data_IF_433133301061
#
_entry.id   IF_433133301061
#
_cell.length_a   1.000
_cell.length_b   1.000
_cell.length_c   1.000
_cell.angle_alpha   90.00
_cell.angle_beta   90.00
_cell.angle_gamma   90.00
#
_symmetry.space_group_name_H-M   'P 1'
#
loop_
_entity.id
_entity.type
_entity.pdbx_description
1 polymer ?
#
# COMPACT_ATOMS: atom_id res chain seq x y z
N UNK A 1 18.02 3.20 29.84
CA UNK A 1 19.03 2.13 30.28
C UNK A 1 19.93 2.62 29.20
N UNK A 2 21.09 2.69 29.28
CA UNK A 2 22.42 3.36 28.01
C UNK A 2 22.62 2.10 27.69
N UNK A 3 22.58 1.76 26.53
CA UNK A 3 23.36 0.67 26.14
C UNK A 3 24.74 1.17 25.44
N UNK A 4 26.26 0.54 25.68
CA UNK A 4 27.11 0.26 25.23
C UNK A 4 27.66 1.12 23.97
N UNK A 5 28.21 2.25 24.09
CA UNK A 5 29.95 2.32 24.33
C UNK A 5 30.94 2.19 23.16
N UNK A 6 30.37 1.71 22.08
CA UNK A 6 31.17 0.86 20.79
C UNK A 6 31.18 1.55 19.25
N UNK A 7 29.48 2.73 19.07
CA UNK A 7 29.51 3.03 18.04
C UNK A 7 28.92 2.42 17.05
N UNK A 8 28.68 0.94 17.48
CA UNK A 8 27.98 -0.32 16.61
C UNK A 8 26.91 0.28 16.64
N UNK A 9 26.30 0.68 15.28
CA UNK A 9 24.68 0.98 15.34
C UNK A 9 23.98 -0.35 14.92
N UNK A 10 22.85 -0.52 15.58
CA UNK A 10 21.81 -1.63 16.17
C UNK A 10 21.56 -2.02 14.26
N UNK A 11 22.19 -3.41 13.92
CA UNK A 11 22.22 -3.68 12.69
C UNK A 11 20.38 -4.54 12.34
N UNK A 12 20.08 -4.70 12.87
CA UNK A 12 18.72 -5.10 13.27
C UNK A 12 17.68 -4.00 13.37
N UNK A 13 18.19 -2.95 13.50
CA UNK A 13 17.78 -1.36 13.09
C UNK A 13 17.68 -0.93 11.91
N UNK A 14 19.16 -1.19 11.05
CA UNK A 14 19.23 -0.09 10.44
C UNK A 14 18.60 -1.79 9.04
N UNK A 15 18.84 -2.72 9.01
CA UNK A 15 18.56 -3.87 8.46
C UNK A 15 16.83 -3.68 8.18
N UNK A 16 16.16 -3.49 8.67
CA UNK A 16 14.66 -2.75 9.05
C UNK A 16 14.32 -1.68 8.37
N UNK A 17 15.05 -0.57 8.76
CA UNK A 17 15.15 0.72 7.50
C UNK A 17 15.27 0.48 6.64
N UNK A 18 16.61 -0.35 6.24
CA UNK A 18 16.88 -0.34 4.85
C UNK A 18 15.99 -0.87 3.93
N UNK A 19 15.25 -2.29 4.45
CA UNK A 19 14.02 -3.02 4.46
C UNK A 19 12.33 -2.28 4.02
N UNK A 20 12.32 -1.06 4.57
CA UNK A 20 11.45 0.31 4.74
C UNK A 20 11.83 1.07 3.92
N UNK A 21 13.20 1.65 3.54
CA UNK A 21 13.82 1.94 2.11
C UNK A 21 13.00 1.51 0.75
N UNK A 22 13.40 0.07 0.62
CA UNK A 22 12.67 -0.85 -0.27
C UNK A 22 11.44 -0.64 -0.95
N UNK A 23 10.13 -1.07 0.50
CA UNK A 23 8.74 -0.24 0.25
C UNK A 23 8.59 0.50 -0.31
N UNK A 24 9.26 1.35 0.72
CA UNK A 24 9.23 3.07 -0.72
C UNK A 24 9.68 3.08 -1.89
N UNK A 25 10.50 2.41 -2.27
CA UNK A 25 10.99 2.72 -3.59
C UNK A 25 10.00 1.65 -4.61
N UNK A 26 9.59 0.98 -3.92
CA UNK A 26 8.52 -0.37 -4.88
C UNK A 26 6.87 1.00 -4.76
N UNK A 27 6.77 1.41 -3.58
CA UNK A 27 5.39 2.37 -3.60
C UNK A 27 5.63 3.48 -4.92
N UNK A 28 6.80 4.04 -5.15
CA UNK A 28 7.26 4.74 -5.71
C UNK A 28 7.54 4.67 -7.22
N UNK A 29 8.06 3.76 -7.16
CA UNK A 29 8.41 3.20 -8.16
C UNK A 29 9.68 3.57 -9.72
N UNK A 30 10.93 4.02 -7.98
CA UNK A 30 11.58 4.60 -8.73
C UNK A 30 13.11 4.11 -9.25
N UNK A 31 13.38 3.05 -8.73
CA UNK A 31 14.94 1.82 -8.96
C UNK A 31 13.80 0.87 -10.18
N UNK A 32 15.15 0.52 -10.96
CA UNK A 32 14.90 -0.78 -12.18
C UNK A 32 14.57 -1.98 -10.92
N UNK A 33 15.00 -2.24 -10.03
CA UNK A 33 14.37 -3.11 -9.08
C UNK A 33 13.22 -3.37 -8.40
N UNK A 34 12.37 -2.15 -8.45
CA UNK A 34 11.38 -1.78 -7.40
C UNK A 34 9.59 -1.84 -9.28
N UNK A 35 10.57 -1.55 -10.33
CA UNK A 35 10.00 -1.78 -11.58
C UNK A 35 9.89 -3.31 -11.54
N UNK A 36 11.27 -4.00 -11.63
CA UNK A 36 11.15 -5.40 -11.67
C UNK A 36 10.31 -6.37 -10.65
N UNK A 37 10.09 -5.96 -9.55
CA UNK A 37 9.53 -6.54 -8.71
C UNK A 37 7.92 -6.00 -9.08
N UNK A 38 7.44 -4.85 -9.57
CA UNK A 38 6.07 -4.42 -10.19
C UNK A 38 5.55 -5.74 -11.08
N UNK A 39 6.51 -6.07 -12.19
CA UNK A 39 6.82 -7.20 -13.06
C UNK A 39 5.90 -8.34 -13.08
N UNK A 40 6.95 -8.71 -12.38
CA UNK A 40 7.18 -10.03 -11.33
C UNK A 40 6.54 -10.76 -10.19
N UNK A 41 6.93 -9.85 -9.26
CA UNK A 41 6.49 -10.59 -8.19
C UNK A 41 5.26 -10.09 -7.74
N UNK A 42 4.60 -8.34 -8.10
CA UNK A 42 3.57 -8.04 -8.09
C UNK A 42 2.60 -8.14 -9.24
N UNK A 43 3.03 -8.01 -10.45
CA UNK A 43 1.79 -8.79 -11.47
C UNK A 43 1.23 -7.63 -11.35
N UNK A 44 -0.39 -7.75 -11.02
CA UNK A 44 -1.94 -7.31 -11.62
C UNK A 44 -2.15 -7.50 -10.34
N UNK A 45 -1.89 -7.87 -8.94
CA UNK A 45 -2.24 -7.73 -7.78
C UNK A 45 -1.83 -6.08 -7.14
N UNK A 46 -2.40 -5.82 -5.87
CA UNK A 46 -1.32 -4.82 -4.92
C UNK A 46 -0.67 -5.05 -3.86
N UNK A 47 0.34 -4.19 -3.75
CA UNK A 47 1.55 -4.65 -3.02
C UNK A 47 0.98 -4.41 -1.51
N UNK A 48 -0.16 -3.81 -1.58
CA UNK A 48 -0.94 -3.72 0.23
C UNK A 48 -1.49 -4.92 0.74
N UNK A 49 -2.15 -6.03 -0.14
CA UNK A 49 -2.89 -6.72 -0.13
C UNK A 49 -2.53 -8.16 -0.37
N UNK A 50 -1.18 -8.34 -0.70
CA UNK A 50 -0.61 -9.41 -1.42
C UNK A 50 -0.23 -10.53 -0.54
N UNK A 51 -0.38 -11.47 -0.28
CA UNK A 51 0.20 -12.68 0.78
C UNK A 51 1.65 -12.81 0.77
N UNK A 52 1.60 -12.79 2.30
CA UNK A 52 3.10 -13.14 2.56
C UNK A 52 3.66 -14.13 2.52
N UNK A 53 2.26 -15.10 2.44
CA UNK A 53 2.99 -16.68 2.87
C UNK A 53 3.06 -17.25 1.03
N UNK A 54 3.43 -18.65 1.11
CA UNK A 54 3.76 -18.91 -0.35
C UNK A 54 5.32 -18.69 -0.67
N UNK A 55 5.86 -19.67 -1.95
CA UNK A 55 6.96 -19.52 -2.26
C UNK A 55 7.21 -18.12 -3.04
N UNK A 56 8.01 -17.90 -1.90
CA UNK A 56 8.27 -16.19 -1.97
C UNK A 56 10.40 -16.81 -1.55
N UNK A 57 10.73 -15.44 -1.77
CA UNK A 57 12.22 -15.39 -1.23
C UNK A 57 11.79 -15.06 0.02
N UNK A 58 13.23 -15.05 1.13
CA UNK A 58 13.31 -14.56 2.68
C UNK A 58 13.16 -13.15 2.47
N UNK A 59 13.66 -12.78 1.63
CA UNK A 59 13.88 -10.64 1.66
C UNK A 59 12.77 -10.50 1.18
N UNK A 60 11.53 -10.79 0.09
CA UNK A 60 10.55 -10.41 -0.35
C UNK A 60 9.27 -10.62 0.72
N UNK A 61 9.72 -11.88 1.35
CA UNK A 61 9.07 -12.15 3.17
C UNK A 61 8.64 -10.67 3.93
N UNK A 62 10.44 -10.57 4.27
CA UNK A 62 10.61 -9.60 5.33
C UNK A 62 9.50 -8.09 4.75
N UNK A 63 10.31 -8.05 3.44
CA UNK A 63 9.40 -6.70 2.77
C UNK A 63 7.72 -6.44 2.91
N UNK A 64 7.34 -7.65 3.03
CA UNK A 64 5.62 -7.91 2.97
C UNK A 64 5.06 -7.96 4.44
N UNK A 65 5.97 -8.46 5.31
CA UNK A 65 5.82 -8.63 6.91
C UNK A 65 6.15 -6.69 7.46
N UNK A 66 6.85 -6.06 6.65
CA UNK A 66 7.14 -4.70 7.10
C UNK A 66 6.08 -3.78 6.92
N UNK A 67 5.11 -3.94 5.96
CA UNK A 67 3.55 -3.28 5.55
C UNK A 67 3.29 -2.51 7.10
N UNK A 68 2.37 -2.81 8.06
CA UNK A 68 1.95 -2.39 8.94
C UNK A 68 3.31 -1.40 9.60
N UNK A 69 4.33 -1.45 9.62
CA UNK A 69 4.76 -0.65 9.86
C UNK A 69 5.09 0.14 9.25
N UNK A 70 5.58 -0.19 7.54
CA UNK A 70 5.47 1.01 6.44
C UNK A 70 4.20 1.98 6.76
N UNK A 71 3.29 1.30 6.70
CA UNK A 71 1.77 2.46 7.26
C UNK A 71 1.66 3.49 7.65
N UNK A 72 2.09 2.57 9.21
CA UNK A 72 2.32 3.89 10.24
C UNK A 72 3.18 5.60 9.92
N UNK A 73 3.82 4.69 9.04
CA UNK A 73 5.30 5.76 8.64
C UNK A 73 4.75 6.44 7.48
N UNK A 74 3.74 6.05 6.52
CA UNK A 74 3.97 6.78 5.25
C UNK A 74 2.42 7.57 4.95
N UNK A 75 2.54 8.83 4.64
CA UNK A 75 1.41 9.79 4.17
C UNK A 75 1.10 9.48 3.22
N UNK A 76 -0.09 9.14 2.42
CA UNK A 76 -1.02 9.13 1.12
C UNK A 76 -1.18 10.83 1.03
N UNK A 77 -0.70 11.40 -0.09
CA UNK A 77 -1.38 12.56 -0.61
C UNK A 77 -2.54 12.52 -1.53
N UNK A 78 -3.44 12.15 -1.97
CA UNK A 78 -3.92 12.04 -3.15
C UNK A 78 -4.22 13.45 -3.81
N UNK A 79 -3.12 13.40 -4.54
CA UNK A 79 -2.85 14.63 -5.75
C UNK A 79 -4.21 14.38 -6.54
N UNK A 80 -3.99 13.54 -8.10
CA UNK A 80 -4.81 13.36 -9.31
C UNK A 80 -5.37 12.17 -8.88
N UNK A 81 -4.76 11.44 -8.23
CA UNK A 81 -5.41 9.26 -7.84
C UNK A 81 -5.33 8.74 -8.98
N UNK A 82 -4.10 9.15 -9.65
CA UNK A 82 -3.77 8.63 -10.91
C UNK A 82 -2.68 7.00 -10.78
N UNK A 83 -2.33 6.98 -9.72
CA UNK A 83 -1.77 6.25 -9.26
C UNK A 83 -1.88 5.28 -8.25
N UNK A 84 -3.08 5.28 -7.38
CA UNK A 84 -3.45 4.81 -6.40
C UNK A 84 -4.81 4.11 -6.92
N UNK A 85 -4.78 2.73 -6.06
CA UNK A 85 -5.69 2.01 -6.08
C UNK A 85 -6.68 2.34 -5.49
N UNK A 86 -7.82 2.47 -5.61
CA UNK A 86 -8.98 3.13 -5.12
C UNK A 86 -9.54 1.80 -3.64
N UNK A 87 -9.02 0.45 -3.77
CA UNK A 87 -9.46 -0.33 -3.09
C UNK A 87 -8.16 -0.52 -1.85
N UNK A 88 -7.05 -0.70 -2.75
CA UNK A 88 -5.89 -1.35 -1.64
C UNK A 88 -5.14 -0.35 -1.33
N UNK A 89 -4.50 0.63 -1.99
CA UNK A 89 -4.16 1.52 -1.41
C UNK A 89 -4.41 2.11 0.11
N UNK A 90 -3.35 2.39 1.11
CA UNK A 90 -3.96 2.95 2.62
C UNK A 90 -3.90 4.72 2.23
N UNK A 91 -4.80 5.14 1.09
CA UNK A 91 -4.77 6.44 1.20
C UNK A 91 -5.91 7.04 1.84
N UNK A 92 -6.88 6.16 2.88
CA UNK A 92 -7.86 6.41 3.55
C UNK A 92 -7.33 6.50 5.11
N UNK A 93 -7.37 7.63 5.42
CA UNK A 93 -6.66 8.12 6.81
C UNK A 93 -5.27 6.79 7.14
N UNK A 94 -4.41 6.24 6.48
CA UNK A 94 -3.82 5.03 6.56
C UNK A 94 -3.94 3.79 6.36
N UNK A 95 -5.90 3.55 6.27
CA UNK A 95 -6.00 2.32 5.71
C UNK A 95 -6.84 2.61 4.31
N UNK A 96 -6.58 1.29 3.57
CA UNK A 96 -7.83 0.76 2.43
C UNK A 96 -8.74 0.41 2.58
N UNK A 97 -9.89 0.94 1.51
CA UNK A 97 -11.09 0.57 1.67
C UNK A 97 -11.85 -0.48 1.81
N UNK A 98 -10.74 -1.40 1.26
CA UNK A 98 -10.74 -3.14 1.27
C UNK A 98 -10.65 -3.38 3.04
N UNK A 99 -9.68 -2.90 3.74
CA UNK A 99 -9.68 -3.06 4.73
C UNK A 99 -10.99 -2.50 5.83
N UNK A 100 -11.45 -1.58 5.65
CA UNK A 100 -12.18 -0.51 6.69
C UNK A 100 -13.77 -1.16 6.20
N UNK A 101 -13.99 -1.25 5.15
CA UNK A 101 -15.67 -1.74 4.69
C UNK A 101 -15.42 -3.25 3.71
N UNK A 102 -14.46 -4.15 3.77
CA UNK A 102 -14.67 -5.68 3.40
C UNK A 102 -14.81 -5.39 1.80
N UNK A 103 -14.75 -7.18 2.03
CA UNK A 103 -14.97 -7.35 -0.26
C UNK A 103 -16.17 -6.49 -1.14
N UNK A 104 -16.95 -6.51 0.34
CA UNK A 104 -18.65 -6.83 -0.36
C UNK A 104 -18.92 -5.07 -1.22
N UNK A 105 -18.07 -4.14 -0.12
CA UNK A 105 -17.84 -2.81 -1.37
C UNK A 105 -17.49 -2.96 -2.72
N UNK A 106 -16.55 -3.51 -3.40
CA UNK A 106 -15.99 -3.90 -3.86
C UNK A 106 -17.21 -4.67 -5.11
N UNK A 107 -18.33 -5.27 -4.72
CA UNK A 107 -19.13 -6.11 -5.53
C UNK A 107 -20.25 -4.85 -5.87
N UNK A 108 -21.02 -4.16 -4.79
CA UNK A 108 -21.43 -2.98 -4.96
C UNK A 108 -21.51 -1.75 -5.86
N UNK A 109 -20.17 -1.61 -5.75
CA UNK A 109 -19.95 -0.55 -6.87
C UNK A 109 -20.33 -0.76 -8.23
N UNK A 110 -20.03 -1.64 -8.66
CA UNK A 110 -19.76 -2.72 -9.84
C UNK A 110 -18.10 -1.54 -10.56
N UNK A 111 -17.71 -0.99 -10.07
CA UNK A 111 -16.51 -0.67 -10.29
C UNK A 111 -15.25 -1.20 -10.62
N UNK A 112 -15.19 -2.71 -10.18
CA UNK A 112 -14.11 -3.56 -10.17
C UNK A 112 -13.23 -3.60 -9.81
N UNK A 113 -12.23 -4.60 -9.64
CA UNK A 113 -10.97 -4.71 -8.79
C UNK A 113 -9.59 -3.99 -9.22
N UNK A 114 -9.74 -3.16 -10.21
CA UNK A 114 -8.91 -2.14 -10.32
C UNK A 114 -8.70 -1.07 -10.57
N UNK A 115 -9.79 -0.20 -10.12
CA UNK A 115 -10.26 1.07 -9.94
C UNK A 115 -9.35 1.69 -9.75
N UNK A 116 -8.88 3.06 -10.07
CA UNK A 116 -8.36 4.00 -9.52
C UNK A 116 -8.62 5.35 -9.08
N UNK A 117 -7.90 6.10 -7.83
CA UNK A 117 -9.15 6.90 -7.01
C UNK A 117 -9.51 7.60 -7.58
N UNK A 118 -8.58 8.07 -9.21
CA UNK A 118 -8.97 9.45 -10.17
C UNK A 118 -10.62 9.14 -11.05
N UNK A 119 -10.92 7.85 -10.38
CA UNK A 119 -12.12 7.37 -11.35
C UNK A 119 -13.59 7.82 -10.48
N UNK A 120 -13.26 7.90 -9.38
CA UNK A 120 -14.08 8.34 -8.30
C UNK A 120 -14.41 9.65 -8.04
N UNK A 121 -13.53 10.51 -8.25
CA UNK A 121 -13.05 11.97 -7.98
C UNK A 121 -13.47 13.04 -8.74
N UNK A 122 -14.28 13.58 -9.51
CA UNK A 122 -14.81 14.34 -10.36
C UNK A 122 -15.39 16.20 -9.71
N UNK A 123 -14.07 16.72 -10.03
CA UNK A 123 -14.07 18.29 -9.89
C UNK A 123 -14.12 18.43 -8.26
N UNK A 124 -12.96 17.88 -7.90
CA UNK A 124 -12.96 18.12 -6.45
C UNK A 124 -13.77 17.28 -5.56
N UNK A 125 -14.73 16.57 -5.85
CA UNK A 125 -15.95 16.22 -5.30
C UNK A 125 -15.85 14.48 -5.02
N UNK A 126 -16.10 13.55 -3.83
CA UNK A 126 -16.13 11.98 -4.29
C UNK A 126 -17.79 11.93 -4.92
N UNK A 127 -17.12 10.92 -6.21
CA UNK A 127 -18.73 10.84 -7.25
C UNK A 127 -19.18 9.21 -7.09
N UNK A 128 -19.27 9.05 -6.32
CA UNK A 128 -19.82 7.04 -5.85
C UNK A 128 -20.95 6.72 -6.52
N UNK A 129 -20.85 5.38 -7.11
CA UNK A 129 -22.02 4.89 -7.83
C UNK A 129 -22.57 5.12 -6.91
N UNK A 130 -24.46 4.98 -6.82
CA UNK A 130 -25.73 5.40 -6.03
C UNK A 130 -25.68 4.26 -5.46
N UNK A 131 -25.83 2.59 -5.53
CA UNK A 131 -25.32 1.66 -4.84
C UNK A 131 -24.49 1.66 -3.73
N UNK A 132 -23.90 2.84 -3.29
CA UNK A 132 -22.32 2.58 -2.14
C UNK A 132 -23.37 3.04 -0.58
N UNK A 133 -23.81 2.94 -0.28
CA UNK A 133 -24.22 3.83 0.61
C UNK A 133 -23.37 4.08 1.93
N UNK A 134 -22.56 3.17 1.98
CA UNK A 134 -21.50 2.74 2.76
C UNK A 134 -20.82 3.99 2.62
N UNK A 135 -20.82 4.47 1.80
CA UNK A 135 -19.42 5.60 0.97
C UNK A 135 -20.02 6.96 0.44
N UNK A 136 -20.94 7.05 0.53
CA UNK A 136 -21.50 8.60 0.72
C UNK A 136 -20.94 9.83 1.13
N UNK A 137 -20.62 8.87 2.95
CA UNK A 137 -20.25 9.73 4.11
C UNK A 137 -18.36 9.79 3.85
N UNK A 138 -17.78 9.30 3.11
CA UNK A 138 -16.42 9.75 2.73
C UNK A 138 -16.10 10.96 1.64
#
# INVERSE_FOLDING_TARGET
>A
MAEGGLGFKDMRTWNRALLLKQVWDILMNQSLWARWCHVYLIKESNFWVMPANGLHSWSWRQILLLRPVAKEHLIYKCGRGDKFSLWFDPWMHGESIHTLYGHRVIHETCLGRLPLVKDVIREGRWNWPLNSSDLVEI
#
